data_IF_421366796205
#
_entry.id   IF_421366796205
#
_cell.length_a   1.000
_cell.length_b   1.000
_cell.length_c   1.000
_cell.angle_alpha   90.00
_cell.angle_beta   90.00
_cell.angle_gamma   90.00
#
_symmetry.space_group_name_H-M   'P 1'
#
loop_
_entity.id
_entity.type
_entity.pdbx_description
1 polymer ?
#
# COMPACT_ATOMS: atom_id res chain seq x y z
N UNK A 1 -27.92 30.62 -9.51
CA UNK A 1 -27.92 28.96 -9.84
C UNK A 1 -26.74 28.53 -9.94
N UNK A 2 -25.49 27.59 -8.93
CA UNK A 2 -23.79 27.62 -9.56
C UNK A 2 -24.32 25.88 -9.48
N UNK A 3 -24.08 24.84 -10.32
CA UNK A 3 -24.11 23.85 -10.42
C UNK A 3 -22.56 23.41 -10.44
N UNK A 4 -22.16 22.81 -9.44
CA UNK A 4 -20.93 22.68 -8.85
C UNK A 4 -19.72 21.27 -9.76
N UNK A 5 -19.74 20.76 -10.55
CA UNK A 5 -19.06 20.12 -10.96
C UNK A 5 -17.91 19.01 -10.62
N UNK A 6 -17.93 18.38 -9.60
CA UNK A 6 -17.01 17.96 -8.80
C UNK A 6 -16.81 16.46 -9.24
N UNK A 7 -15.54 16.77 -10.19
CA UNK A 7 -15.30 15.28 -11.00
C UNK A 7 -14.15 15.17 -11.35
N UNK A 8 -13.42 15.94 -11.38
CA UNK A 8 -11.81 16.39 -12.25
C UNK A 8 -11.04 16.67 -11.91
N UNK A 9 -10.70 16.51 -10.15
CA UNK A 9 -9.59 16.40 -9.66
C UNK A 9 -8.47 14.87 -8.89
N UNK A 10 -8.68 14.33 -9.70
CA UNK A 10 -7.84 12.66 -9.21
C UNK A 10 -6.93 12.13 -10.20
N UNK A 11 -6.61 12.69 -11.33
CA UNK A 11 -5.75 11.83 -12.26
C UNK A 11 -4.97 12.79 -13.39
N UNK A 12 -4.26 13.70 -13.07
CA UNK A 12 -3.45 14.53 -13.65
C UNK A 12 -2.29 13.42 -13.73
N UNK A 13 -1.66 13.80 -15.32
CA UNK A 13 -1.25 12.11 -15.66
C UNK A 13 0.42 12.46 -15.32
N UNK A 14 0.49 12.10 -14.79
CA UNK A 14 2.40 12.07 -14.50
C UNK A 14 3.06 10.89 -15.75
N UNK A 15 3.28 11.22 -16.61
CA UNK A 15 3.88 10.64 -17.70
C UNK A 15 4.87 11.77 -18.07
N UNK A 16 5.51 12.19 -17.03
CA UNK A 16 6.89 12.33 -17.65
C UNK A 16 7.81 11.97 -17.01
N UNK A 17 8.64 10.63 -17.36
CA UNK A 17 9.44 10.15 -17.20
C UNK A 17 9.48 8.47 -16.26
N UNK A 18 9.81 7.41 -16.84
CA UNK A 18 9.73 6.02 -16.39
C UNK A 18 8.54 5.85 -15.99
N UNK A 19 7.85 4.83 -17.07
CA UNK A 19 7.82 3.09 -17.14
C UNK A 19 5.92 2.68 -15.79
N UNK A 20 5.14 2.96 -16.52
CA UNK A 20 3.80 2.41 -16.01
C UNK A 20 4.00 1.19 -14.90
N UNK A 21 5.17 0.11 -15.35
CA UNK A 21 5.29 -0.67 -14.01
C UNK A 21 6.51 -0.47 -13.22
N UNK A 22 6.86 0.83 -13.21
CA UNK A 22 7.57 0.95 -11.93
C UNK A 22 6.87 1.88 -11.02
N UNK A 23 5.69 2.43 -11.17
CA UNK A 23 4.56 3.23 -10.73
C UNK A 23 3.67 2.69 -10.35
N UNK A 24 3.30 1.33 -10.61
CA UNK A 24 2.85 -0.10 -10.25
C UNK A 24 3.36 -0.66 -8.71
N UNK A 25 5.06 -1.10 -9.32
CA UNK A 25 5.90 -1.58 -8.03
C UNK A 25 5.62 -0.52 -7.19
N UNK A 26 6.45 0.66 -7.27
CA UNK A 26 6.02 1.96 -6.12
C UNK A 26 4.27 1.39 -5.19
N UNK A 27 3.24 1.64 -5.68
CA UNK A 27 2.22 2.37 -5.38
C UNK A 27 2.02 0.39 -4.73
N UNK A 28 2.74 -0.91 -5.38
CA UNK A 28 2.88 -2.28 -4.50
C UNK A 28 3.35 -2.28 -3.67
N UNK A 29 4.89 -1.35 -3.24
CA UNK A 29 5.48 -1.33 -2.21
C UNK A 29 4.73 -0.71 -1.01
N UNK A 30 4.30 0.25 -1.57
CA UNK A 30 3.75 1.34 -0.57
C UNK A 30 2.73 0.58 0.21
N UNK A 31 1.78 -0.53 -0.37
CA UNK A 31 0.53 -0.84 -0.25
C UNK A 31 1.18 -2.16 0.90
N UNK A 32 2.27 -2.64 0.58
CA UNK A 32 2.81 -3.71 1.39
C UNK A 32 3.36 -3.50 2.45
N UNK A 33 4.08 -1.86 2.93
CA UNK A 33 4.59 -1.75 4.13
C UNK A 33 3.57 -0.83 4.65
N UNK A 34 2.61 -0.43 4.30
CA UNK A 34 1.09 -0.14 5.02
C UNK A 34 0.38 -0.92 5.70
N UNK A 35 0.38 -2.21 5.29
CA UNK A 35 -0.35 -3.47 5.59
C UNK A 35 0.68 -4.17 6.83
N UNK A 36 1.90 -4.05 7.10
CA UNK A 36 2.78 -4.49 7.58
C UNK A 36 2.62 -3.80 9.02
N UNK A 37 2.38 -2.75 8.88
CA UNK A 37 2.02 -1.93 10.12
C UNK A 37 0.98 -2.77 11.20
N UNK A 38 1.34 -2.69 12.68
CA UNK A 38 0.77 -3.00 13.96
C UNK A 38 -1.02 -2.90 13.78
N UNK A 39 -0.96 -1.64 13.87
CA UNK A 39 -2.27 -0.99 13.97
C UNK A 39 -2.89 -1.59 12.89
N UNK A 40 -2.90 -2.38 12.27
CA UNK A 40 -3.98 -2.86 10.57
C UNK A 40 -3.68 -4.55 11.04
N UNK A 41 -2.81 -5.12 12.09
CA UNK A 41 -2.67 -6.63 12.46
C UNK A 41 -3.43 -6.72 13.56
N UNK A 42 -3.89 -5.78 14.33
CA UNK A 42 -4.78 -5.57 15.75
C UNK A 42 -6.11 -5.81 15.00
N UNK A 43 -6.69 -5.47 14.52
CA UNK A 43 -8.07 -5.39 13.93
C UNK A 43 -8.24 -6.46 13.14
N UNK A 44 -9.11 -7.90 13.32
CA UNK A 44 -9.09 -8.98 12.27
C UNK A 44 -10.21 -8.85 11.18
N UNK A 45 -10.41 -7.78 11.07
CA UNK A 45 -11.33 -7.04 9.74
C UNK A 45 -10.62 -6.37 8.30
N UNK A 46 -9.81 -5.39 9.68
CA UNK A 46 -8.86 -5.01 8.71
C UNK A 46 -7.32 -6.30 7.92
N UNK A 47 -6.99 -6.83 9.13
CA UNK A 47 -6.37 -7.96 8.68
C UNK A 47 -6.65 -8.77 7.66
N UNK A 48 -8.28 -9.08 6.99
CA UNK A 48 -8.81 -9.88 6.47
C UNK A 48 -8.84 -8.91 4.82
N UNK A 49 -9.21 -7.47 5.06
CA UNK A 49 -9.06 -6.73 4.10
C UNK A 49 -7.38 -6.73 3.33
N UNK A 50 -6.74 -6.33 4.38
CA UNK A 50 -4.98 -6.29 4.34
C UNK A 50 -5.30 -7.42 3.22
N UNK A 51 -4.98 -8.83 3.53
CA UNK A 51 -4.99 -9.80 2.77
C UNK A 51 -5.58 -9.93 1.70
N UNK A 52 -7.10 -9.36 1.27
CA UNK A 52 -7.35 -9.31 0.31
C UNK A 52 -6.75 -8.08 -1.03
N UNK A 53 -6.28 -7.33 -0.33
CA UNK A 53 -5.33 -6.12 -0.81
C UNK A 53 -3.52 -6.28 -1.31
N UNK A 54 -2.78 -7.34 -0.37
CA UNK A 54 -2.23 -7.98 -1.04
C UNK A 54 -2.17 -9.04 -2.36
N UNK A 55 -3.51 -9.97 -2.00
CA UNK A 55 -3.93 -10.59 -3.21
C UNK A 55 -3.99 -9.84 -4.45
N UNK A 56 -4.10 -8.93 -4.67
CA UNK A 56 -4.66 -7.49 -5.33
C UNK A 56 -3.15 -7.25 -5.95
N UNK A 57 -2.32 -6.84 -4.98
CA UNK A 57 -0.92 -5.87 -5.34
C UNK A 57 0.34 -7.33 -5.67
N UNK A 58 -0.16 -8.52 -5.64
CA UNK A 58 1.10 -9.62 -6.34
C UNK A 58 2.21 -9.56 -5.13
N UNK A 59 3.17 -10.26 -6.24
CA UNK A 59 4.41 -10.98 -4.75
C UNK A 59 4.92 -9.34 -4.72
N UNK A 60 4.89 -8.12 -5.58
CA UNK A 60 5.73 -7.21 -5.01
C UNK A 60 5.16 -7.00 -3.79
N UNK A 61 3.94 -6.42 -3.78
CA UNK A 61 3.01 -6.15 -2.36
C UNK A 61 3.43 -7.07 -0.85
N UNK A 62 3.59 -8.75 -1.42
CA UNK A 62 3.74 -9.65 -0.43
C UNK A 62 5.46 -9.37 0.06
N UNK A 63 6.37 -8.80 -0.99
CA UNK A 63 7.61 -8.81 -0.26
C UNK A 63 8.08 -7.64 0.81
N UNK A 64 7.95 -6.61 -0.05
CA UNK A 64 7.20 -5.30 1.02
C UNK A 64 6.54 -5.49 2.68
N UNK A 65 5.83 -6.45 2.48
CA UNK A 65 4.63 -6.92 3.78
C UNK A 65 5.85 -7.23 4.20
N UNK A 66 6.36 -8.36 4.23
CA UNK A 66 7.29 -9.36 5.08
C UNK A 66 8.55 -8.51 5.28
N UNK A 67 9.15 -7.97 4.72
CA UNK A 67 9.96 -7.08 5.03
C UNK A 67 9.96 -6.72 5.99
N UNK A 68 8.55 -5.06 6.27
CA UNK A 68 8.17 -4.24 7.31
C UNK A 68 7.86 -5.48 8.44
N UNK A 69 7.56 -6.69 8.54
CA UNK A 69 6.81 -7.52 9.07
C UNK A 69 8.18 -7.62 10.32
N UNK A 70 9.46 -8.56 9.60
CA UNK A 70 10.72 -8.90 9.96
C UNK A 70 11.19 -7.64 10.64
N UNK A 71 11.42 -6.20 10.31
CA UNK A 71 12.08 -4.90 10.57
C UNK A 71 10.88 -4.55 11.83
N UNK A 72 9.57 -4.81 12.17
CA UNK A 72 8.92 -4.63 13.43
C UNK A 72 9.41 -5.37 14.28
N UNK A 73 9.17 -6.79 14.17
CA UNK A 73 9.46 -7.95 15.26
C UNK A 73 11.00 -7.54 15.46
N UNK A 74 11.66 -7.19 14.41
CA UNK A 74 13.52 -6.99 15.26
C UNK A 74 13.68 -5.71 16.24
N UNK A 75 12.70 -4.56 15.73
CA UNK A 75 12.52 -3.27 16.53
C UNK A 75 12.24 -3.68 17.83
N UNK A 76 10.87 -4.83 17.88
CA UNK A 76 10.44 -4.94 19.27
C UNK A 76 10.89 -6.08 20.35
N UNK A 77 12.37 -6.41 19.37
CA UNK A 77 13.55 -7.17 20.54
C UNK A 77 14.54 -6.70 20.64
N UNK A 78 15.29 -5.34 20.54
CA UNK A 78 15.61 -4.11 20.75
C UNK A 78 15.69 -3.28 21.66
N UNK A 79 14.48 -3.53 21.93
CA UNK A 79 14.05 -2.10 23.07
C UNK A 79 13.65 -3.09 24.14
#
# INVERSE_FOLDING_TARGET
>A
MYKISFGKYYYHRDTEGTDTDFHKMINQALLGIYLADQKVQRQKEVKKMARHLLNKGGAPAYFFFFNGRIMANLRSKMG
#
